data_IF_620619723830
#
_entry.id   IF_620619723830
#
_cell.length_a   1.000
_cell.length_b   1.000
_cell.length_c   1.000
_cell.angle_alpha   90.00
_cell.angle_beta   90.00
_cell.angle_gamma   90.00
#
_symmetry.space_group_name_H-M   'P 1'
#
loop_
_entity.id
_entity.type
_entity.pdbx_description
1 polymer ?
#
# COMPACT_ATOMS: atom_id res chain seq x y z
N UNK A 1 -10.83 6.24 -5.88
CA UNK A 1 -10.33 4.97 -6.72
C UNK A 1 -10.85 3.69 -5.89
N UNK A 2 -11.57 3.01 -6.41
CA UNK A 2 -12.13 1.88 -6.15
C UNK A 2 -10.67 1.14 -5.60
N UNK A 3 -10.47 0.27 -4.16
CA UNK A 3 -9.53 -0.14 -3.20
C UNK A 3 -9.38 -1.92 -4.20
N UNK A 4 -10.95 -2.36 -4.22
CA UNK A 4 -11.00 -3.85 -4.97
C UNK A 4 -10.46 -3.85 -6.49
N UNK A 5 -10.64 -3.06 -6.95
CA UNK A 5 -9.67 -2.80 -8.21
C UNK A 5 -8.36 -2.36 -8.23
N UNK A 6 -7.69 -1.92 -7.03
CA UNK A 6 -5.96 -1.95 -7.28
C UNK A 6 -6.07 -3.00 -6.65
N UNK A 7 -6.23 -3.55 -5.72
CA UNK A 7 -6.16 -5.42 -5.15
C UNK A 7 -6.11 -6.42 -6.25
N UNK A 8 -7.03 -6.09 -7.43
CA UNK A 8 -6.81 -7.31 -8.44
C UNK A 8 -5.03 -6.99 -9.25
N UNK A 9 -4.59 -6.27 -8.77
CA UNK A 9 -3.83 -5.59 -9.33
C UNK A 9 -2.99 -5.17 -10.82
N UNK A 10 -1.65 -4.96 -11.28
CA UNK A 10 -2.03 -4.24 -12.74
C UNK A 10 -0.36 -4.45 -13.05
N UNK A 11 -0.43 -3.64 -14.72
CA UNK A 11 0.59 -3.92 -15.12
C UNK A 11 1.62 -3.15 -14.33
N UNK A 12 1.88 -2.25 -13.72
CA UNK A 12 3.12 -1.57 -12.91
C UNK A 12 3.16 -2.29 -11.49
N UNK A 13 2.20 -3.05 -11.12
CA UNK A 13 2.81 -3.30 -10.16
C UNK A 13 1.85 -4.34 -9.29
N UNK A 14 2.48 -6.00 -8.66
CA UNK A 14 1.67 -6.59 -7.96
C UNK A 14 1.19 -6.46 -6.40
N UNK A 15 0.08 -7.26 -6.32
CA UNK A 15 -0.55 -7.30 -4.87
C UNK A 15 -0.23 -9.21 -4.29
N UNK A 16 -0.03 -8.30 -3.24
CA UNK A 16 0.24 -9.49 -2.24
C UNK A 16 -0.76 -10.13 -0.94
N UNK A 17 -2.14 -10.92 -0.58
CA UNK A 17 -2.70 -11.00 0.40
C UNK A 17 -1.91 -11.15 2.02
N UNK A 18 -1.86 -10.10 2.61
CA UNK A 18 -1.26 -10.39 4.34
C UNK A 18 -2.06 -10.61 4.61
N UNK A 19 -1.94 -11.13 5.64
CA UNK A 19 -2.99 -11.86 7.10
C UNK A 19 -3.74 -10.05 7.39
N UNK A 20 -3.12 -9.31 7.64
CA UNK A 20 -3.48 -7.97 8.38
C UNK A 20 -3.97 -6.86 6.99
N UNK A 21 -3.86 -6.79 5.76
CA UNK A 21 -4.04 -6.14 5.00
C UNK A 21 -3.07 -6.51 3.79
N UNK A 22 -3.21 -5.38 2.46
CA UNK A 22 -2.80 -5.77 1.10
C UNK A 22 -1.37 -5.42 0.79
N UNK A 23 0.03 -5.94 0.26
CA UNK A 23 1.16 -5.43 -0.34
C UNK A 23 1.15 -5.27 -1.46
N UNK A 24 1.34 -4.03 -1.52
CA UNK A 24 1.58 -3.66 -3.21
C UNK A 24 2.91 -3.64 -3.76
N UNK A 25 3.47 -4.12 -4.66
CA UNK A 25 5.04 -3.86 -5.05
C UNK A 25 5.44 -3.52 -6.39
N UNK A 26 5.94 -2.63 -6.43
CA UNK A 26 5.92 -1.62 -7.95
C UNK A 26 6.67 -2.95 -8.59
N UNK A 27 6.89 -3.21 -9.72
CA UNK A 27 7.55 -3.62 -10.96
C UNK A 27 8.61 -3.14 -11.86
N UNK A 28 9.95 -3.58 -11.94
CA UNK A 28 11.08 -2.73 -12.49
C UNK A 28 10.36 -2.55 -14.04
N UNK A 29 10.91 -0.93 -14.30
CA UNK A 29 10.66 -0.44 -15.40
C UNK A 29 9.54 0.61 -15.06
N UNK A 30 8.33 0.23 -14.08
CA UNK A 30 7.22 0.76 -13.96
C UNK A 30 7.28 1.97 -12.33
N UNK A 31 8.19 2.45 -12.16
CA UNK A 31 8.47 3.18 -10.92
C UNK A 31 8.02 3.99 -10.50
N UNK A 32 8.42 5.17 -11.90
CA UNK A 32 7.26 6.27 -11.92
C UNK A 32 5.68 6.31 -12.27
N UNK A 33 5.30 5.24 -12.62
CA UNK A 33 3.57 4.90 -12.56
C UNK A 33 3.07 4.42 -11.07
N UNK A 34 4.34 3.62 -10.24
CA UNK A 34 3.88 2.99 -9.07
C UNK A 34 4.27 3.95 -8.08
N UNK A 35 4.89 5.48 -8.10
CA UNK A 35 5.02 6.00 -7.25
C UNK A 35 3.97 7.17 -7.68
N UNK A 36 3.15 7.49 -8.58
CA UNK A 36 2.15 8.16 -8.60
C UNK A 36 0.92 7.73 -8.60
N UNK A 37 0.63 5.68 -8.22
CA UNK A 37 -0.51 5.09 -7.79
C UNK A 37 -0.40 5.31 -6.30
N UNK A 38 0.87 5.13 -5.85
CA UNK A 38 1.34 5.74 -4.26
C UNK A 38 0.26 6.99 -3.90
N UNK A 39 0.78 8.06 -4.43
CA UNK A 39 0.21 9.38 -3.99
C UNK A 39 -1.42 9.12 -4.14
N UNK A 40 -1.75 8.44 -5.27
CA UNK A 40 -3.27 8.59 -5.78
C UNK A 40 -3.99 7.56 -4.33
N UNK A 41 -3.21 6.34 -3.89
CA UNK A 41 -3.77 5.47 -3.27
C UNK A 41 -4.03 6.26 -1.32
N UNK A 42 -3.43 7.04 -1.18
CA UNK A 42 -2.81 7.67 0.06
C UNK A 42 -3.90 9.29 -0.42
N UNK A 43 -4.16 9.49 -1.25
CA UNK A 43 -5.06 10.71 -0.85
C UNK A 43 -6.26 9.98 -1.14
N UNK A 44 -6.65 8.79 -1.67
CA UNK A 44 -7.98 8.14 -1.87
C UNK A 44 -7.87 7.42 -0.44
N UNK A 45 -7.20 7.65 0.44
CA UNK A 45 -7.38 6.53 1.44
C UNK A 45 -8.38 7.08 2.65
N UNK A 46 -9.79 6.55 2.72
CA UNK A 46 -10.83 6.93 3.53
C UNK A 46 -10.87 5.47 3.93
N UNK A 47 -10.76 4.85 5.10
CA UNK A 47 -11.15 4.37 5.94
C UNK A 47 -10.28 3.00 5.88
N UNK A 48 -8.98 3.00 5.45
CA UNK A 48 -7.57 2.49 5.47
C UNK A 48 -6.73 3.44 5.32
N UNK A 49 -5.56 2.42 6.32
CA UNK A 49 -3.84 3.06 6.07
C UNK A 49 -2.93 2.87 5.28
N UNK A 50 -2.49 3.61 4.71
CA UNK A 50 -1.17 3.46 3.51
C UNK A 50 0.03 3.73 3.82
N UNK A 51 0.97 3.01 3.86
CA UNK A 51 2.42 3.53 4.57
C UNK A 51 3.27 2.63 3.12
N UNK A 52 3.42 3.58 2.86
CA UNK A 52 4.66 3.63 1.55
C UNK A 52 5.78 3.15 2.40
N UNK A 53 6.36 1.82 2.01
CA UNK A 53 7.81 0.94 1.96
C UNK A 53 8.81 1.71 0.92
N UNK A 54 9.87 1.79 1.43
CA UNK A 54 11.21 2.83 0.57
C UNK A 54 12.29 1.73 0.33
N UNK A 55 12.75 1.81 -0.35
CA UNK A 55 13.89 0.70 -0.30
C UNK A 55 15.19 1.55 0.19
N UNK A 56 16.59 0.63 -0.11
CA UNK A 56 17.69 1.08 0.23
C UNK A 56 18.29 2.87 -0.49
N UNK A 57 17.49 2.62 -1.38
CA UNK A 57 17.36 3.87 -2.06
C UNK A 57 16.65 4.88 -2.29
N UNK A 58 15.31 5.20 -1.15
CA UNK A 58 14.57 5.94 -0.41
C UNK A 58 13.74 5.87 -1.74
N UNK A 59 13.76 4.96 -2.48
CA UNK A 59 12.72 5.16 -4.10
C UNK A 59 11.63 3.84 -3.06
N UNK A 60 10.28 4.53 -3.33
CA UNK A 60 8.99 3.71 -2.94
C UNK A 60 8.91 2.77 -3.99
N UNK A 61 8.99 1.54 -3.47
CA UNK A 61 9.39 0.40 -4.51
C UNK A 61 7.89 -1.12 -4.13
N UNK A 62 7.18 -0.50 -2.21
CA UNK A 62 6.19 -1.25 -2.06
C UNK A 62 5.54 -0.26 -1.48
N UNK A 63 4.26 -0.83 -1.21
CA UNK A 63 3.06 0.23 -0.20
C UNK A 63 2.15 -1.13 0.58
N UNK A 64 2.23 -0.96 1.75
CA UNK A 64 1.31 -1.96 2.82
C UNK A 64 -0.02 -1.17 2.52
N UNK A 65 -1.01 -1.85 2.95
CA UNK A 65 -2.65 -1.20 3.00
C UNK A 65 -3.01 -2.16 3.62
N UNK A 66 -3.29 -1.56 5.10
CA UNK A 66 -4.52 -2.04 5.93
C UNK A 66 -5.65 -1.27 6.19
N UNK A 67 -6.47 -2.19 6.35
CA UNK A 67 -7.97 -1.69 6.41
C UNK A 67 -8.02 -0.79 7.92
N UNK A 68 -8.32 0.81 8.00
CA UNK A 68 -8.50 1.32 9.59
C UNK A 68 -9.62 0.87 10.27
N UNK A 69 -9.41 -0.69 10.69
CA UNK A 69 -10.67 -1.70 11.47
C UNK A 69 -10.27 -0.52 12.59
N UNK A 70 -10.89 0.45 13.30
CA UNK A 70 -11.27 0.52 14.50
C UNK A 70 -11.26 -0.40 15.45
N UNK A 71 -10.56 -0.40 16.73
CA UNK A 71 -9.91 -1.18 17.09
C UNK A 71 -8.36 -2.16 16.55
N UNK A 72 -7.39 -1.57 17.25
CA UNK A 72 -6.19 -1.68 18.04
C UNK A 72 -5.21 -0.98 18.24
N UNK A 73 -5.68 0.15 19.69
CA UNK A 73 -4.58 0.46 20.43
C UNK A 73 -3.69 -0.31 20.28
N UNK A 74 -1.81 -0.43 19.77
CA UNK A 74 -1.05 -0.66 20.84
C UNK A 74 -1.25 0.36 21.92
N UNK A 75 -1.43 -0.78 23.24
CA UNK A 75 -1.52 -0.47 24.02
C UNK A 75 -0.20 -1.17 24.41
N UNK A 76 1.08 -0.75 24.46
CA UNK A 76 2.07 -1.32 24.43
C UNK A 76 2.36 -1.70 26.14
N UNK A 77 1.60 -2.48 27.03
CA UNK A 77 1.90 -2.11 27.96
C UNK A 77 2.91 -3.69 28.28
N UNK A 78 4.41 -2.97 28.57
CA UNK A 78 5.00 -3.37 29.64
C UNK A 78 6.29 -2.45 30.35
#
# INVERSE_FOLDING_TARGET
MDIDTLLEGGPSYGVIDARDGYLLYGREGHEAAFSALAEQVEAAADGFEVIPLKDENDRCDRLFIAPLTEEKSFESTR
#
